data_IF_152447331195
#
_entry.id   IF_152447331195
#
_cell.length_a   1.000
_cell.length_b   1.000
_cell.length_c   1.000
_cell.angle_alpha   90.00
_cell.angle_beta   90.00
_cell.angle_gamma   90.00
#
_symmetry.space_group_name_H-M   'P 1'
#
loop_
_entity.id
_entity.type
_entity.pdbx_description
1 polymer ?
#
# COMPACT_ATOMS: atom_id res chain seq x y z
N UNK A 1 -10.45 -10.77 24.54
CA UNK A 1 -11.51 -10.41 23.83
C UNK A 1 -11.19 -8.73 23.38
N UNK A 2 -10.05 -8.44 22.68
CA UNK A 2 -9.70 -7.08 22.24
C UNK A 2 -9.06 -7.25 20.60
N UNK A 3 -9.68 -7.86 19.75
CA UNK A 3 -8.86 -8.05 18.15
C UNK A 3 -10.53 -7.76 17.56
N UNK A 4 -11.36 -6.55 17.67
CA UNK A 4 -12.32 -6.48 16.35
C UNK A 4 -12.62 -5.29 16.58
N UNK A 5 -11.61 -4.38 16.41
CA UNK A 5 -11.76 -2.80 15.75
C UNK A 5 -10.76 -2.21 15.21
N UNK A 6 -10.02 -3.12 14.37
CA UNK A 6 -9.27 -2.52 13.29
C UNK A 6 -10.19 -1.89 11.99
N UNK A 7 -11.09 -0.86 11.70
CA UNK A 7 -11.37 -0.40 11.07
C UNK A 7 -10.83 -0.84 9.72
N UNK A 8 -11.05 -1.52 8.77
CA UNK A 8 -10.96 -1.69 7.18
C UNK A 8 -9.82 -0.63 6.58
N UNK A 9 -8.88 -0.38 7.09
CA UNK A 9 -7.88 0.28 6.61
C UNK A 9 -6.90 -0.67 7.10
N UNK A 10 -6.02 -0.71 5.93
CA UNK A 10 -4.47 -1.30 5.71
C UNK A 10 -3.97 -0.21 5.47
N UNK A 11 -3.39 0.26 6.84
CA UNK A 11 -1.99 1.66 6.94
C UNK A 11 -1.24 0.88 6.70
N UNK A 12 -0.52 0.73 5.61
CA UNK A 12 1.07 0.86 5.70
C UNK A 12 1.67 1.76 6.21
N UNK A 13 2.18 1.30 7.48
CA UNK A 13 2.43 2.39 8.26
C UNK A 13 3.92 1.46 8.80
N UNK A 14 4.82 1.20 8.45
CA UNK A 14 6.31 1.10 8.97
C UNK A 14 7.10 2.03 8.45
N UNK A 15 6.86 3.30 8.75
CA UNK A 15 8.37 4.16 8.35
C UNK A 15 7.88 5.52 9.19
N UNK A 16 8.51 5.13 10.51
CA UNK A 16 8.56 6.19 11.77
C UNK A 16 8.77 7.41 11.30
N UNK A 17 8.41 8.14 10.10
CA UNK A 17 8.65 9.62 9.66
C UNK A 17 7.69 10.21 9.05
N UNK A 18 6.30 9.60 8.69
CA UNK A 18 5.75 10.07 7.77
C UNK A 18 4.20 10.31 7.79
N UNK A 19 3.36 10.49 8.50
CA UNK A 19 2.23 10.75 8.91
C UNK A 19 2.59 11.53 9.98
N UNK A 20 2.87 12.98 9.65
CA UNK A 20 2.83 14.24 10.00
C UNK A 20 4.24 15.20 10.07
N UNK A 21 5.19 13.86 10.89
CA UNK A 21 6.60 14.47 11.84
C UNK A 21 7.70 14.31 11.07
N UNK A 22 8.05 15.21 10.09
CA UNK A 22 9.29 15.15 10.16
C UNK A 22 10.59 15.61 10.85
N UNK A 23 11.71 14.65 10.63
CA UNK A 23 12.81 14.69 11.64
C UNK A 23 13.71 15.89 10.88
N UNK A 24 13.27 16.22 9.89
CA UNK A 24 14.31 17.83 9.98
C UNK A 24 13.37 18.92 9.16
N UNK A 25 13.38 19.96 9.68
CA UNK A 25 12.94 21.23 8.98
C UNK A 25 12.94 21.57 7.72
N UNK A 26 11.86 22.48 6.60
CA UNK A 26 12.59 22.89 5.80
C UNK A 26 12.37 21.85 4.12
N UNK A 27 10.95 20.87 4.76
CA UNK A 27 11.01 19.81 3.63
C UNK A 27 9.13 20.58 3.13
N UNK A 28 8.88 21.51 2.98
CA UNK A 28 8.10 22.22 2.74
C UNK A 28 7.74 22.06 0.96
N UNK A 29 8.02 21.72 0.16
CA UNK A 29 8.18 21.35 -1.11
C UNK A 29 8.07 20.10 -1.07
N UNK A 30 8.91 19.15 -0.23
CA UNK A 30 8.98 17.99 -0.72
C UNK A 30 7.55 17.35 -0.42
N UNK A 31 6.76 17.49 0.80
CA UNK A 31 5.45 17.65 1.27
C UNK A 31 4.67 17.48 0.70
N UNK A 32 4.42 18.99 0.25
CA UNK A 32 3.63 19.06 -1.42
C UNK A 32 4.11 17.93 -2.57
N UNK A 33 5.23 17.85 -2.97
CA UNK A 33 5.48 16.64 -4.08
C UNK A 33 5.37 15.11 -3.72
N UNK A 34 5.08 14.89 -2.02
CA UNK A 34 4.45 13.92 -1.54
C UNK A 34 3.71 13.87 -1.81
N UNK A 35 2.50 14.54 -0.92
CA UNK A 35 1.17 14.79 -1.26
C UNK A 35 0.24 14.57 -2.37
N UNK A 36 1.00 15.31 -3.66
CA UNK A 36 0.33 14.98 -4.77
C UNK A 36 0.57 13.46 -5.18
N UNK A 37 1.78 13.23 -5.11
CA UNK A 37 2.05 11.82 -5.24
C UNK A 37 1.38 10.95 -4.78
N UNK A 38 1.08 10.95 -3.78
CA UNK A 38 -0.40 10.10 -3.22
C UNK A 38 -1.52 10.29 -3.63
N UNK A 39 -1.69 11.27 -3.79
CA UNK A 39 -3.32 11.39 -4.46
C UNK A 39 -3.60 10.85 -5.98
N UNK A 40 -2.52 11.63 -6.65
CA UNK A 40 -2.30 10.93 -8.07
C UNK A 40 -2.34 9.14 -8.35
N UNK A 41 -1.76 8.57 -6.87
CA UNK A 41 -1.92 7.20 -7.08
C UNK A 41 -3.22 6.59 -6.88
N UNK A 42 -3.72 7.15 -5.71
CA UNK A 42 -5.32 6.77 -5.55
C UNK A 42 -6.39 7.19 -6.65
N UNK A 43 -6.17 8.19 -7.32
CA UNK A 43 -7.28 8.77 -8.91
C UNK A 43 -6.47 7.55 -9.91
N UNK A 44 -5.34 7.19 -10.40
CA UNK A 44 -4.61 6.27 -11.20
C UNK A 44 -5.38 5.05 -10.94
N UNK A 45 -5.77 4.48 -9.80
CA UNK A 45 -6.15 3.17 -9.73
C UNK A 45 -7.96 3.57 -9.17
N UNK A 46 -8.60 4.36 -9.27
CA UNK A 46 -9.88 5.18 -8.71
C UNK A 46 -10.40 4.73 -7.24
N UNK A 47 -9.25 5.00 -6.35
CA UNK A 47 -9.57 4.63 -5.32
C UNK A 47 -10.15 5.99 -4.14
N UNK A 48 -10.78 5.41 -3.18
CA UNK A 48 -11.56 6.29 -2.03
C UNK A 48 -10.57 6.56 -0.75
N UNK A 49 -10.36 7.02 -1.26
CA UNK A 49 -9.46 8.24 0.28
C UNK A 49 -9.71 8.03 1.10
N UNK A 50 -10.81 7.65 1.55
CA UNK A 50 -11.34 7.57 2.90
C UNK A 50 -11.24 5.81 3.13
N UNK A 51 -11.22 4.88 2.43
CA UNK A 51 -11.13 3.78 2.42
C UNK A 51 -9.43 3.43 2.09
N UNK A 52 -8.70 3.50 1.51
CA UNK A 52 -7.42 3.63 0.65
C UNK A 52 -6.47 4.79 1.58
N UNK A 53 -5.83 4.05 1.99
CA UNK A 53 -4.22 5.07 1.79
C UNK A 53 -2.63 4.58 0.89
N UNK A 54 -1.82 5.22 0.84
CA UNK A 54 -0.63 4.90 -0.11
C UNK A 54 0.56 5.09 0.26
N UNK A 55 1.53 4.45 0.26
CA UNK A 55 2.80 4.79 0.43
C UNK A 55 3.26 4.77 -0.47
N UNK A 56 3.76 5.85 -0.62
CA UNK A 56 5.08 6.88 -1.63
C UNK A 56 6.67 6.21 -2.04
N UNK A 57 7.16 5.88 -0.90
CA UNK A 57 8.31 6.17 -0.27
C UNK A 57 9.18 4.10 -0.93
N UNK A 58 8.73 3.50 -0.81
CA UNK A 58 9.44 2.12 -1.00
C UNK A 58 10.44 2.39 -2.43
N UNK A 59 11.49 2.05 -2.02
CA UNK A 59 12.31 2.29 -2.86
C UNK A 59 12.28 1.30 -4.23
N UNK A 60 11.83 -0.14 -3.97
CA UNK A 60 11.46 -1.12 -5.27
C UNK A 60 10.40 -1.91 -4.61
N UNK A 61 9.91 -2.96 -5.31
CA UNK A 61 8.75 -4.07 -5.47
C UNK A 61 9.51 -5.34 -4.29
N UNK A 62 10.64 -5.48 -4.33
CA UNK A 62 11.46 -6.28 -2.71
C UNK A 62 11.25 -5.26 -1.64
N UNK A 63 11.49 -4.27 -1.49
CA UNK A 63 11.50 -3.66 -0.37
C UNK A 63 9.87 -3.38 0.12
N UNK A 64 8.92 -2.91 -0.75
CA UNK A 64 7.79 -2.84 -0.32
C UNK A 64 7.23 -3.87 0.20
N UNK A 65 7.18 -5.34 -0.69
CA UNK A 65 6.53 -6.55 0.24
C UNK A 65 7.09 -6.87 1.77
N UNK A 66 8.59 -6.85 1.92
CA UNK A 66 9.60 -7.05 3.14
C UNK A 66 8.75 -5.92 4.31
N UNK A 67 8.48 -4.83 3.93
CA UNK A 67 8.00 -3.85 4.66
C UNK A 67 6.53 -3.94 5.38
N UNK A 68 5.81 -4.36 4.22
CA UNK A 68 4.11 -5.43 4.68
C UNK A 68 4.77 -6.36 5.34
N UNK A 69 4.96 -7.27 5.26
CA UNK A 69 5.96 -8.16 6.24
C UNK A 69 5.73 -7.87 7.34
N UNK A 70 6.97 -7.12 7.52
CA UNK A 70 7.63 -6.57 8.62
C UNK A 70 6.52 -5.73 9.08
N UNK A 71 5.62 -5.16 9.01
CA UNK A 71 4.15 -4.29 9.10
C UNK A 71 3.20 -5.07 10.16
N UNK A 72 2.56 -6.44 9.34
CA UNK A 72 1.66 -6.78 9.68
C UNK A 72 1.93 -8.42 10.57
N UNK A 73 2.97 -8.65 10.65
CA UNK A 73 3.53 -10.00 10.75
C UNK A 73 5.01 -9.79 11.98
N UNK A 74 4.81 -10.50 13.44
CA UNK A 74 5.93 -11.04 14.06
C UNK A 74 6.90 -11.71 13.40
N UNK A 75 8.51 -11.68 13.81
CA UNK A 75 8.97 -12.77 13.25
C UNK A 75 8.60 -14.28 13.92
N UNK A 76 8.88 -14.71 12.89
CA UNK A 76 8.47 -16.45 12.66
C UNK A 76 6.93 -16.74 12.67
N UNK A 77 6.46 -15.42 12.40
CA UNK A 77 4.78 -15.76 12.06
C UNK A 77 4.78 -16.42 10.75
N UNK A 78 3.72 -17.48 10.42
CA UNK A 78 3.42 -17.60 9.42
C UNK A 78 2.45 -17.06 8.27
N UNK A 79 3.37 -17.00 7.04
CA UNK A 79 2.19 -16.39 5.80
C UNK A 79 1.86 -17.90 5.47
N UNK A 80 0.24 -17.66 5.60
CA UNK A 80 -0.59 -18.56 4.67
C UNK A 80 -2.03 -17.58 4.53
N UNK A 81 -2.14 -18.58 3.28
CA UNK A 81 -2.99 -17.86 2.22
C UNK A 81 -4.53 -18.40 2.10
N UNK A 82 -5.29 -17.42 2.43
CA UNK A 82 -7.09 -17.76 2.89
C UNK A 82 -7.82 -17.10 3.41
N UNK A 83 -9.05 -16.91 3.49
CA UNK A 83 -9.91 -16.24 4.09
C UNK A 83 -10.71 -17.12 4.86
N UNK A 84 -11.04 -18.71 5.25
CA UNK A 84 -11.17 -19.67 5.86
C UNK A 84 -10.07 -19.73 6.99
N UNK A 85 -8.79 -18.90 7.23
CA UNK A 85 -7.80 -18.76 8.69
C UNK A 85 -8.24 -17.18 8.98
N UNK A 86 -8.96 -16.55 8.19
CA UNK A 86 -8.70 -15.28 8.78
C UNK A 86 -7.93 -14.31 9.01
N UNK A 87 -6.70 -14.39 7.44
CA UNK A 87 -5.64 -14.08 7.35
C UNK A 87 -5.83 -12.62 6.31
N UNK A 88 -4.84 -12.01 6.61
CA UNK A 88 -4.37 -10.58 5.87
C UNK A 88 -4.00 -11.46 4.04
N UNK A 89 -5.19 -10.70 3.31
CA UNK A 89 -4.77 -10.74 1.50
C UNK A 89 -3.93 -9.76 1.12
N UNK A 90 -2.43 -10.16 0.99
CA UNK A 90 -1.77 -8.77 0.39
C UNK A 90 -1.74 -9.77 -1.27
N UNK A 91 -1.55 -8.75 -2.55
CA UNK A 91 -1.56 -9.03 -4.23
C UNK A 91 -0.33 -8.24 -4.57
N UNK A 92 0.53 -9.15 -4.95
CA UNK A 92 1.43 -8.17 -5.70
C UNK A 92 1.31 -7.69 -6.90
N UNK A 93 1.10 -6.76 -7.25
CA UNK A 93 0.67 -6.59 -9.04
C UNK A 93 1.83 -6.07 -10.33
N UNK A 94 2.90 -5.82 -9.58
CA UNK A 94 3.81 -5.17 -10.05
C UNK A 94 3.82 -5.33 -11.45
N UNK A 95 3.15 -6.68 -12.12
CA UNK A 95 3.19 -6.55 -13.54
C UNK A 95 1.94 -6.61 -14.75
N UNK A 96 1.07 -6.08 -13.85
CA UNK A 96 -0.32 -5.98 -14.10
C UNK A 96 -0.89 -4.66 -13.68
N UNK A 97 -0.12 -3.81 -13.14
CA UNK A 97 -0.39 -3.08 -12.55
C UNK A 97 -0.94 -1.83 -13.42
N UNK A 98 -0.49 -1.24 -14.50
CA UNK A 98 -0.94 -0.97 -15.55
C UNK A 98 -2.63 -0.89 -16.11
N UNK A 99 -2.53 -2.57 -16.51
CA UNK A 99 -3.55 -3.02 -16.94
C UNK A 99 -5.02 -2.65 -15.98
N UNK A 100 -4.50 -2.94 -14.65
CA UNK A 100 -5.33 -2.57 -13.67
C UNK A 100 -5.84 -1.26 -13.52
N UNK A 101 -4.94 0.19 -13.80
CA UNK A 101 -5.24 1.38 -13.72
C UNK A 101 -6.21 1.36 -15.01
N UNK A 102 -5.97 0.67 -16.17
CA UNK A 102 -7.30 0.79 -17.30
C UNK A 102 -7.97 0.26 -17.53
N UNK A 103 -8.14 -0.47 -16.25
CA UNK A 103 -9.61 -1.24 -16.15
C UNK A 103 -9.86 -2.10 -17.50
N UNK A 104 -8.72 -2.56 -17.78
CA UNK A 104 -8.73 -4.09 -18.56
C UNK A 104 -8.76 -5.14 -18.38
N UNK A 105 -8.16 -5.37 -16.71
CA UNK A 105 -8.54 -6.67 -16.07
C UNK A 105 -9.07 -6.18 -14.50
N UNK A 106 -9.56 -7.41 -14.04
CA UNK A 106 -10.04 -7.26 -12.72
C UNK A 106 -9.06 -6.87 -11.87
N UNK A 107 -10.38 -5.92 -10.70
CA UNK A 107 -9.36 -5.05 -9.55
C UNK A 107 -8.85 -5.86 -8.59
N UNK A 108 -8.27 -6.14 -8.45
CA UNK A 108 -7.48 -6.55 -6.99
C UNK A 108 -7.95 -5.87 -5.48
N UNK A 109 -8.44 -4.78 -5.50
CA UNK A 109 -8.50 -3.53 -4.60
C UNK A 109 -10.15 -4.26 -3.86
N UNK A 110 -10.90 -4.98 -4.60
CA UNK A 110 -11.90 -5.17 -4.48
C UNK A 110 -11.82 -6.38 -3.38
N UNK A 111 -10.78 -7.14 -3.35
CA UNK A 111 -10.46 -8.82 -2.32
C UNK A 111 -9.68 -8.40 -1.63
N UNK A 112 -8.50 -7.70 -1.86
CA UNK A 112 -7.34 -7.59 -0.93
C UNK A 112 -6.95 -6.52 0.18
N UNK A 113 -6.36 -6.79 0.86
CA UNK A 113 -6.14 -5.68 2.20
C UNK A 113 -5.67 -5.27 1.90
N UNK A 114 -4.15 -5.31 1.33
CA UNK A 114 -2.80 -5.07 0.87
C UNK A 114 -2.58 -5.49 -0.17
N UNK A 115 -2.03 -4.31 -1.63
CA UNK A 115 -1.76 -4.34 -2.52
C UNK A 115 -0.22 -3.42 -2.96
N UNK A 116 0.48 -4.60 -3.38
CA UNK A 116 2.18 -3.47 -3.67
C UNK A 116 2.27 -3.56 -5.41
N UNK A 117 3.02 -3.02 -5.78
CA UNK A 117 3.17 -3.13 -7.22
C UNK A 117 4.83 -2.28 -7.34
N UNK A 118 5.31 -2.42 -8.34
CA UNK A 118 6.21 -1.61 -8.63
C UNK A 118 6.12 -0.77 -10.15
N UNK A 119 6.67 0.85 -10.01
CA UNK A 119 6.49 1.57 -10.74
C UNK A 119 7.07 1.94 -12.16
N UNK A 120 8.10 0.78 -12.09
CA UNK A 120 9.09 1.10 -13.93
C UNK A 120 8.23 0.04 -14.92
N UNK A 121 7.45 -1.28 -14.38
CA UNK A 121 7.11 -2.64 -15.30
C UNK A 121 5.84 -1.52 -16.52
N UNK A 122 5.04 -2.60 -16.31
CA UNK A 122 3.48 -2.12 -16.96
C UNK A 122 3.08 -0.70 -16.21
N UNK A 123 3.55 0.31 -15.52
CA UNK A 123 3.02 1.41 -15.03
C UNK A 123 3.25 2.52 -16.19
N UNK A 124 1.50 3.03 -15.26
CA UNK A 124 0.48 4.07 -16.40
C UNK A 124 1.59 5.30 -16.92
N UNK A 125 2.23 5.59 -17.79
CA UNK A 125 2.89 6.91 -18.07
C UNK A 125 2.23 8.41 -18.14
#
# INVERSE_FOLDING_TARGET
MMLNLLPKIVKLEVSLICFQFRYYGGNEYIDQVETLCQQRALEAFHLDKHKWGVNVQPLSGSPANFEVYTALLSPHDRIMIADAVGAFLMMDMAHISGLVAAEVVADPFEYCDVVTTTTHKVCIK
#
